data_IF_203924676090
#
_entry.id   IF_203924676090
#
_cell.length_a   1.000
_cell.length_b   1.000
_cell.length_c   1.000
_cell.angle_alpha   90.00
_cell.angle_beta   90.00
_cell.angle_gamma   90.00
#
_symmetry.space_group_name_H-M   'P 1'
#
loop_
_entity.id
_entity.type
_entity.pdbx_description
1 polymer ?
#
# COMPACT_ATOMS: atom_id res chain seq x y z
N UNK A 1 -6.05 0.40 -5.94
CA UNK A 1 -5.13 -0.59 -7.01
C UNK A 1 -3.88 -0.17 -7.92
N UNK A 2 -2.90 -0.03 -7.38
CA UNK A 2 -1.89 0.68 -8.14
C UNK A 2 -1.03 -0.45 -9.82
N UNK A 3 -0.71 0.58 -10.32
CA UNK A 3 -0.17 0.11 -11.79
C UNK A 3 0.82 1.18 -11.77
N UNK A 4 2.13 0.84 -12.72
CA UNK A 4 2.94 1.54 -13.25
C UNK A 4 3.25 1.05 -14.74
N UNK A 5 2.77 1.65 -15.90
CA UNK A 5 3.01 1.67 -17.22
C UNK A 5 4.56 2.04 -16.84
N UNK A 6 4.96 1.09 -18.23
CA UNK A 6 6.73 1.05 -18.15
C UNK A 6 6.78 2.13 -19.54
N UNK A 7 8.08 2.84 -19.74
CA UNK A 7 8.11 3.71 -20.92
C UNK A 7 9.65 2.89 -21.57
N UNK A 8 9.77 3.49 -22.91
CA UNK A 8 10.26 2.71 -23.89
C UNK A 8 11.35 2.45 -23.74
N UNK A 9 12.43 2.55 -22.64
CA UNK A 9 13.72 2.85 -22.30
C UNK A 9 13.89 3.15 -20.76
N UNK A 10 13.15 2.43 -20.01
CA UNK A 10 12.97 2.31 -18.55
C UNK A 10 13.38 0.93 -18.12
N UNK A 11 14.52 1.39 -17.29
CA UNK A 11 15.23 -0.03 -16.41
C UNK A 11 13.98 -0.54 -15.52
N UNK A 12 14.23 -2.30 -15.27
CA UNK A 12 13.48 -2.41 -14.39
C UNK A 12 13.72 -2.01 -12.80
N UNK A 13 14.63 -1.64 -12.59
CA UNK A 13 14.94 -1.20 -11.49
C UNK A 13 14.16 0.51 -11.14
N UNK A 14 14.28 1.57 -11.78
CA UNK A 14 13.30 2.23 -11.93
C UNK A 14 11.57 2.25 -11.73
N UNK A 15 11.64 1.21 -12.18
CA UNK A 15 9.90 1.08 -12.24
C UNK A 15 9.75 0.07 -11.28
N UNK A 16 10.42 -0.59 -10.76
CA UNK A 16 9.85 -1.24 -8.94
C UNK A 16 10.24 0.07 -8.16
N UNK A 17 11.09 1.13 -8.70
CA UNK A 17 11.00 2.50 -7.64
C UNK A 17 9.67 2.88 -7.78
N UNK A 18 9.40 3.28 -8.83
CA UNK A 18 8.32 3.78 -8.81
C UNK A 18 7.03 3.32 -8.68
N UNK A 19 6.98 1.89 -8.33
CA UNK A 19 5.94 1.22 -8.23
C UNK A 19 5.65 1.11 -6.95
N UNK A 20 7.71 1.03 -5.86
CA UNK A 20 6.91 0.75 -4.14
C UNK A 20 6.76 2.34 -4.20
N UNK A 21 6.85 3.33 -4.42
CA UNK A 21 6.47 4.54 -4.17
C UNK A 21 5.04 4.23 -4.45
N UNK A 22 4.48 4.32 -5.18
CA UNK A 22 2.79 4.00 -5.44
C UNK A 22 2.39 3.48 -4.51
N UNK A 23 2.81 2.10 -4.11
CA UNK A 23 2.46 1.43 -3.26
C UNK A 23 1.70 2.18 -2.19
N UNK A 24 3.22 2.64 -1.48
CA UNK A 24 3.36 3.43 -0.26
C UNK A 24 2.39 4.57 0.01
N UNK A 25 2.07 5.33 -0.90
CA UNK A 25 0.89 6.29 -1.20
C UNK A 25 0.05 5.90 -0.80
N UNK A 26 -0.62 4.72 -1.70
CA UNK A 26 -1.81 4.34 -1.64
C UNK A 26 -2.17 3.52 -0.31
N UNK A 27 -1.20 3.82 0.22
CA UNK A 27 -1.54 2.92 1.59
C UNK A 27 -2.15 1.43 1.88
N UNK A 28 -1.57 0.71 0.41
CA UNK A 28 -2.05 -0.70 0.42
C UNK A 28 -1.38 -1.98 1.76
N UNK A 29 -0.10 -1.57 1.83
CA UNK A 29 0.57 -2.29 3.02
C UNK A 29 -0.27 -1.91 4.40
N UNK A 30 -0.20 -0.93 4.70
CA UNK A 30 -1.05 -0.22 5.84
C UNK A 30 -2.87 -0.69 6.01
N UNK A 31 -3.39 -1.21 4.68
CA UNK A 31 -4.72 -1.53 4.78
C UNK A 31 -4.48 -3.04 4.82
N UNK A 32 -3.89 -3.61 4.36
CA UNK A 32 -3.39 -5.06 4.41
C UNK A 32 -3.15 -5.11 6.09
N UNK A 33 -2.45 -5.02 6.41
CA UNK A 33 -1.84 -5.53 7.71
C UNK A 33 -3.08 -4.84 9.14
N UNK A 34 -4.03 -4.12 8.81
CA UNK A 34 -5.26 -3.64 8.82
C UNK A 34 -6.42 -4.84 9.22
N UNK A 35 -6.32 -4.89 8.14
CA UNK A 35 -7.34 -6.57 7.71
C UNK A 35 -6.72 -7.93 7.85
N UNK A 36 -5.71 -8.13 7.97
CA UNK A 36 -4.94 -9.59 8.68
C UNK A 36 -5.94 -10.75 9.87
N UNK A 37 -6.00 -9.33 10.46
CA UNK A 37 -6.48 -10.02 11.82
C UNK A 37 -8.09 -9.49 12.18
N UNK A 38 -9.06 -10.09 12.72
CA UNK A 38 -10.28 -9.84 13.07
C UNK A 38 -10.29 -9.18 14.24
N UNK A 39 -10.54 -7.74 14.26
CA UNK A 39 -10.73 -6.80 15.35
C UNK A 39 -11.98 -6.53 15.63
N UNK A 40 -12.40 -7.06 17.25
CA UNK A 40 -14.01 -6.01 17.56
C UNK A 40 -13.92 -4.79 16.82
N UNK A 41 -14.86 -4.52 17.29
CA UNK A 41 -15.38 -3.34 16.57
C UNK A 41 -14.87 -2.30 17.68
N UNK A 42 -15.43 -2.29 18.95
CA UNK A 42 -14.28 -1.32 19.30
C UNK A 42 -13.13 -0.90 19.89
N UNK A 43 -12.09 -1.95 19.20
CA UNK A 43 -10.85 -2.07 19.56
C UNK A 43 -10.27 -1.33 18.15
N UNK A 44 -11.27 -1.74 16.74
CA UNK A 44 -11.04 -1.30 15.85
C UNK A 44 -11.31 0.77 15.93
N UNK A 45 -11.85 1.24 16.80
CA UNK A 45 -12.30 2.60 16.37
C UNK A 45 -11.00 2.99 17.53
N UNK A 46 -10.61 2.90 18.10
CA UNK A 46 -9.65 2.50 19.01
C UNK A 46 -7.85 3.45 18.21
N UNK A 47 -7.76 1.95 16.94
CA UNK A 47 -6.79 1.59 16.17
C UNK A 47 -6.96 2.94 15.49
N UNK A 48 -8.10 3.71 15.15
CA UNK A 48 -8.31 4.64 13.77
C UNK A 48 -8.02 5.68 14.51
N UNK A 49 -7.61 6.19 15.81
CA UNK A 49 -7.84 7.36 16.62
C UNK A 49 -6.45 7.71 16.88
N UNK A 50 -5.36 6.95 16.83
CA UNK A 50 -4.14 6.33 16.92
C UNK A 50 -3.30 7.05 16.14
#
# INVERSE_FOLDING_TARGET
MTQVLLGENEGIESALRRFKCQVSKAGILADVKKNVDFLKPLKKNVRERQ
#
